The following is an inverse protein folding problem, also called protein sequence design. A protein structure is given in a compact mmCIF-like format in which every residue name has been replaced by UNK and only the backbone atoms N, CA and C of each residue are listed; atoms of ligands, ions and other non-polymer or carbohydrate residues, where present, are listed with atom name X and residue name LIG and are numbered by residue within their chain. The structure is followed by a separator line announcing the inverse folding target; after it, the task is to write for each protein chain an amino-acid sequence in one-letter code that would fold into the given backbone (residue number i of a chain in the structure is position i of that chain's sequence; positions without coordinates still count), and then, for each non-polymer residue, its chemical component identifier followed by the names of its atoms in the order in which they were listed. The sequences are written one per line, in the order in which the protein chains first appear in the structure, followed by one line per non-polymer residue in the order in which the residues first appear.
data_IF_956454737627
#
_entry.id   IF_956454737627
#
_cell.length_a   1.000
_cell.length_b   1.000
_cell.length_c   1.000
_cell.angle_alpha   90.00
_cell.angle_beta   90.00
_cell.angle_gamma   90.00
#
_symmetry.space_group_name_H-M   'P 1'
#
loop_
_entity.id
_entity.type
_entity.pdbx_description
1 polymer ?
#
# COMPACT_ATOMS: atom_id res chain seq x y z
N UNK A 1 29.40 7.41 19.23
CA UNK A 1 28.72 8.16 18.27
C UNK A 1 27.62 8.22 17.97
N UNK A 2 27.07 9.36 17.86
CA UNK A 2 25.72 9.91 18.26
C UNK A 2 24.67 9.94 16.54
N UNK A 3 23.71 8.89 17.15
CA UNK A 3 22.83 8.52 16.15
C UNK A 3 22.18 9.76 15.74
N UNK A 4 21.94 10.11 14.23
CA UNK A 4 21.01 11.04 14.01
C UNK A 4 19.55 10.15 14.53
N UNK A 5 18.46 11.25 14.93
CA UNK A 5 17.45 10.68 15.22
C UNK A 5 16.58 11.00 13.90
N UNK A 6 15.58 9.60 14.14
CA UNK A 6 14.87 9.58 12.79
C UNK A 6 13.98 10.70 12.83
N UNK A 7 13.43 11.29 11.48
CA UNK A 7 12.78 12.76 11.57
C UNK A 7 11.36 12.04 11.42
N UNK A 8 9.86 12.88 11.73
CA UNK A 8 8.95 12.26 12.30
C UNK A 8 8.24 11.94 11.31
N UNK A 9 8.80 12.59 9.42
CA UNK A 9 8.00 12.13 8.62
C UNK A 9 8.97 11.20 7.65
N UNK A 10 9.77 10.58 8.32
CA UNK A 10 10.50 9.65 7.76
C UNK A 10 10.01 8.49 7.53
N UNK A 11 9.47 7.66 6.54
CA UNK A 11 9.35 6.27 6.65
C UNK A 11 10.15 5.28 7.30
N UNK A 12 9.16 4.27 8.50
CA UNK A 12 9.94 3.26 8.95
C UNK A 12 9.30 1.89 9.13
N UNK A 13 9.69 0.53 9.31
CA UNK A 13 8.90 -0.18 8.88
C UNK A 13 7.99 -0.54 10.04
N UNK A 14 7.96 0.20 11.19
CA UNK A 14 7.17 0.21 12.53
C UNK A 14 5.94 0.91 11.56
N UNK A 15 6.41 1.99 11.26
CA UNK A 15 5.02 2.87 10.58
C UNK A 15 3.83 2.15 9.70
N UNK A 16 4.93 1.38 9.03
CA UNK A 16 4.34 0.62 7.52
C UNK A 16 3.75 -1.02 8.51
N UNK A 17 4.32 -1.06 9.07
CA UNK A 17 3.27 -2.46 9.79
C UNK A 17 2.07 -1.51 10.57
N UNK A 18 1.75 -0.62 10.94
CA UNK A 18 0.57 0.03 11.65
C UNK A 18 -0.15 0.37 10.86
N UNK A 19 0.49 0.97 9.45
CA UNK A 19 -0.58 1.04 8.44
C UNK A 19 -0.99 -0.14 8.24
N UNK A 20 -0.53 -1.27 7.57
CA UNK A 20 -0.92 -2.60 7.05
C UNK A 20 -1.63 -3.05 8.06
N UNK A 21 -1.53 -2.82 8.85
CA UNK A 21 -2.48 -3.34 10.24
C UNK A 21 -3.92 -2.45 10.50
N UNK A 22 -4.14 -1.25 10.34
CA UNK A 22 -5.20 -0.66 10.16
C UNK A 22 -5.74 -0.98 8.81
N UNK A 23 -5.06 -1.22 7.73
CA UNK A 23 -5.60 -1.30 6.34
C UNK A 23 -6.86 -2.69 6.83
N UNK A 24 -5.65 -3.91 7.44
CA UNK A 24 -6.42 -5.32 7.10
C UNK A 24 -7.43 -5.22 8.55
N UNK A 25 -7.74 -4.31 9.50
CA UNK A 25 -8.70 -4.65 10.36
C UNK A 25 -9.89 -4.06 10.03
N UNK A 26 -9.73 -2.60 8.97
CA UNK A 26 -11.08 -2.27 8.39
C UNK A 26 -11.67 -2.77 6.95
N UNK A 27 -10.50 -3.08 6.22
CA UNK A 27 -11.12 -3.23 5.15
C UNK A 27 -11.24 -5.02 4.64
N UNK A 28 -10.17 -5.75 5.48
CA UNK A 28 -10.44 -7.12 5.64
C UNK A 28 -9.68 -7.38 3.85
N UNK A 29 -8.80 -7.13 3.85
CA UNK A 29 -8.72 -7.63 2.12
C UNK A 29 -7.98 -8.89 1.65
N UNK A 30 -7.75 -9.21 0.73
CA UNK A 30 -7.47 -10.41 -0.33
C UNK A 30 -5.91 -10.04 0.37
N UNK A 31 -5.53 -9.19 -0.38
CA UNK A 31 -4.01 -8.75 -0.32
C UNK A 31 -3.43 -7.15 0.01
N UNK A 32 -2.77 -6.97 0.43
CA UNK A 32 -1.44 -5.77 0.15
C UNK A 32 -0.07 -5.44 -0.05
N UNK A 33 0.07 -4.94 -1.41
CA UNK A 33 1.18 -5.10 -1.75
C UNK A 33 1.78 -3.78 -1.68
N UNK A 34 2.96 -3.56 -1.49
CA UNK A 34 3.85 -2.41 -1.57
C UNK A 34 4.50 -2.29 -3.20
N UNK A 35 4.52 -1.10 -3.54
CA UNK A 35 4.82 -1.05 -4.89
C UNK A 35 5.61 -0.42 -5.51
N UNK A 36 6.02 0.65 -6.87
CA UNK A 36 6.42 1.91 -6.98
C UNK A 36 7.99 1.87 -5.97
N UNK A 37 8.60 2.80 -5.91
CA UNK A 37 10.02 3.13 -6.00
C UNK A 37 10.67 2.75 -5.09
N UNK A 38 9.21 2.53 -3.72
CA UNK A 38 9.99 1.75 -2.51
C UNK A 38 9.83 0.25 -2.11
N UNK A 39 9.40 -0.07 -3.05
CA UNK A 39 9.80 -1.64 -3.51
C UNK A 39 10.47 -1.95 -4.42
N UNK A 40 10.94 -1.57 -5.45
CA UNK A 40 12.70 -1.44 -6.13
C UNK A 40 13.52 -1.13 -5.43
N UNK A 41 13.43 -0.65 -4.36
CA UNK A 41 14.67 -0.31 -3.61
C UNK A 41 15.51 1.00 -4.15
N UNK A 42 14.97 1.94 -5.07
CA UNK A 42 15.09 3.29 -5.45
C UNK A 42 14.56 4.53 -4.91
N UNK A 43 13.63 3.93 -4.05
CA UNK A 43 13.26 5.23 -3.72
C UNK A 43 13.48 6.50 -2.34
N UNK A 44 13.72 7.66 -2.88
CA UNK A 44 14.11 8.88 -1.76
C UNK A 44 13.73 8.89 -0.51
N UNK A 45 14.04 9.19 -0.04
CA UNK A 45 13.47 9.51 1.85
C UNK A 45 12.48 9.71 1.96
N UNK A 46 11.92 10.93 1.28
CA UNK A 46 10.91 11.82 1.48
C UNK A 46 9.80 11.08 -0.33
N UNK A 47 10.22 10.10 -0.66
CA UNK A 47 9.30 9.22 -1.67
C UNK A 47 7.59 8.61 -0.86
N UNK A 48 6.79 8.91 -1.72
CA UNK A 48 5.78 8.48 -1.37
C UNK A 48 5.73 6.51 -1.31
N UNK A 49 4.94 6.24 0.15
CA UNK A 49 4.82 4.52 -0.34
C UNK A 49 3.40 4.15 -0.81
N UNK A 50 3.74 3.48 -1.77
CA UNK A 50 2.32 2.88 -2.82
C UNK A 50 2.09 1.80 -2.59
N UNK A 51 0.53 1.82 -2.19
CA UNK A 51 -0.04 0.59 -1.25
C UNK A 51 -1.01 -0.21 -2.12
N UNK A 52 -0.87 -0.72 -2.65
CA UNK A 52 -2.39 -1.84 -3.31
C UNK A 52 -2.65 -2.48 -2.25
N UNK A 53 -4.25 -1.91 -2.33
CA UNK A 53 -5.17 -3.18 -1.37
C UNK A 53 -6.31 -4.06 -2.47
N UNK A 54 -6.45 -4.99 -2.53
CA UNK A 54 -6.90 -5.53 -3.55
C UNK A 54 -8.22 -6.61 -2.32
N UNK A 55 -9.25 -6.17 -2.73
CA UNK A 55 -10.12 -6.57 -1.81
C UNK A 55 -11.46 -7.91 -2.76
N UNK A 56 -12.05 -8.76 -2.16
CA UNK A 56 -13.33 -9.32 -2.45
C UNK A 56 -13.69 -8.42 -3.79
N UNK A 57 -14.60 -7.62 -3.76
CA UNK A 57 -15.41 -7.01 -4.22
C UNK A 57 -15.48 -5.39 -3.77
N UNK A 58 -15.23 -4.59 -4.92
CA UNK A 58 -15.28 -2.87 -4.76
C UNK A 58 -16.10 -2.52 -5.61
N UNK A 59 -17.61 -1.81 -4.75
CA UNK A 59 -18.37 -1.55 -5.66
C UNK A 59 -18.38 0.03 -5.72
N UNK A 60 -17.60 0.79 -5.01
CA UNK A 60 -17.43 1.77 -5.17
C UNK A 60 -15.81 2.71 -4.72
N UNK A 61 -15.10 2.20 -5.74
CA UNK A 61 -13.43 2.76 -5.80
C UNK A 61 -12.48 3.85 -4.92
N UNK A 62 -13.72 5.09 -5.32
CA UNK A 62 -13.44 6.46 -4.52
C UNK A 62 -13.72 6.58 -2.96
N UNK A 63 -15.15 5.68 -2.96
CA UNK A 63 -15.81 6.19 -1.35
C UNK A 63 -14.83 4.92 -0.67
N UNK A 64 -14.43 3.50 -1.38
CA UNK A 64 -13.39 2.93 -0.36
C UNK A 64 -12.08 3.45 -0.16
N UNK A 65 -10.89 4.13 -1.41
CA UNK A 65 -10.33 4.65 -0.68
C UNK A 65 -9.94 6.01 0.30
N UNK A 66 -11.67 6.76 0.11
CA UNK A 66 -11.52 7.72 1.56
C UNK A 66 -11.69 6.88 2.53
N UNK A 67 -12.48 5.83 2.71
CA UNK A 67 -12.61 5.08 3.99
C UNK A 67 -11.09 4.81 4.56
N UNK A 68 -10.44 3.80 3.59
CA UNK A 68 -8.95 3.58 4.60
C UNK A 68 -8.51 4.47 4.29
N UNK A 69 -8.80 5.78 3.69
CA UNK A 69 -6.83 7.14 4.39
C UNK A 69 -7.72 7.64 5.44
N UNK A 70 -9.07 7.34 5.57
CA UNK A 70 -9.12 8.01 6.98
C UNK A 70 -8.89 7.27 8.26
N UNK A 71 -8.90 5.53 8.28
CA UNK A 71 -8.14 5.12 9.27
C UNK A 71 -6.35 4.94 9.34
N UNK A 72 -6.06 5.77 7.95
CA UNK A 72 -4.45 5.87 8.45
C UNK A 72 -3.95 7.34 8.95
N UNK A 73 -5.52 8.36 9.13
CA UNK A 73 -4.86 9.47 10.19
C UNK A 73 -4.16 9.61 11.02
N UNK A 74 -3.49 10.10 10.93
CA UNK A 74 -2.69 10.58 12.77
C UNK A 74 -1.46 9.75 12.05
N UNK A 75 -1.52 8.95 11.53
CA UNK A 75 -0.44 8.27 11.11
C UNK A 75 0.61 9.08 10.04
N UNK A 76 1.66 9.67 10.51
CA UNK A 76 2.58 11.00 9.82
C UNK A 76 3.05 9.74 8.83
N UNK A 77 2.60 9.47 7.46
CA UNK A 77 3.17 8.30 6.64
C UNK A 77 2.64 8.78 5.18
N UNK A 78 3.48 9.42 4.24
CA UNK A 78 2.88 9.72 3.10
C UNK A 78 2.40 8.45 2.21
N UNK A 79 1.07 8.08 2.25
CA UNK A 79 0.65 6.91 1.78
C UNK A 79 -0.16 7.79 0.52
N UNK A 80 0.39 6.61 -0.72
CA UNK A 80 -1.08 6.50 -1.49
C UNK A 80 -1.49 5.32 -2.00
N UNK A 81 -2.84 5.28 -1.48
CA UNK A 81 -3.96 4.46 -2.25
C UNK A 81 -4.22 3.61 -3.04
N UNK A 82 -4.03 2.45 -3.66
CA UNK A 82 -4.85 2.12 -5.06
C UNK A 82 -5.50 0.98 -4.39
N UNK A 83 -6.65 1.26 -5.07
CA UNK A 83 -8.37 0.17 -4.08
C UNK A 83 -8.72 -0.74 -5.76
N UNK A 84 -8.87 -2.24 -5.72
CA UNK A 84 -8.95 -3.03 -6.80
C UNK A 84 -9.80 -4.13 -6.51
N UNK A 85 -10.99 -4.14 -6.44
CA UNK A 85 -11.29 -5.72 -6.67
C UNK A 85 -10.65 -6.70 -7.00
N UNK A 86 -10.03 -8.27 -6.37
CA UNK A 86 -9.50 -8.83 -7.03
C UNK A 86 -9.94 -9.33 -8.04
N UNK A 87 -11.11 -9.87 -8.69
CA UNK A 87 -11.38 -10.11 -10.31
C UNK A 87 -10.65 -9.18 -10.93
N UNK A 88 -10.74 -8.09 -11.00
CA UNK A 88 -10.43 -6.88 -11.94
C UNK A 88 -8.89 -6.21 -11.86
N UNK A 89 -7.98 -7.24 -10.56
CA UNK A 89 -6.82 -7.38 -10.66
C UNK A 89 -6.39 -8.13 -11.47
N UNK A 90 -6.62 -9.34 -11.32
CA UNK A 90 -6.73 -10.81 -11.79
C UNK A 90 -6.24 -10.58 -13.22
N UNK A 91 -7.40 -9.80 -13.86
CA UNK A 91 -7.66 -9.44 -15.81
C UNK A 91 -6.03 -8.55 -15.72
N UNK A 92 -6.36 -7.22 -14.67
CA UNK A 92 -4.90 -6.28 -15.55
C UNK A 92 -3.39 -6.68 -15.10
N UNK A 93 -3.40 -7.65 -14.15
CA UNK A 93 -1.92 -8.13 -13.65
C UNK A 93 -1.26 -8.86 -14.25
N UNK A 94 -1.98 -8.89 -15.42
CA UNK A 94 -0.73 -9.74 -16.98
C UNK A 94 -0.68 -8.75 -17.94
N UNK A 95 -1.42 -7.63 -17.85
CA UNK A 95 -1.30 -6.74 -18.82
C UNK A 95 -0.41 -5.43 -18.46
N UNK A 96 0.87 -5.51 -19.37
CA UNK A 96 2.19 -4.92 -19.08
C UNK A 96 1.68 -3.11 -19.42
N UNK A 97 2.23 -2.33 -18.63
CA UNK A 97 2.05 -1.09 -18.40
C UNK A 97 0.78 -0.80 -17.49
N UNK A 98 0.18 -1.45 -16.99
CA UNK A 98 -0.44 -1.22 -15.87
C UNK A 98 0.17 -1.08 -14.57
N UNK A 99 -0.08 -0.54 -13.61
CA UNK A 99 0.51 -0.47 -12.42
C UNK A 99 0.00 -1.88 -11.56
N UNK A 100 -1.09 -2.40 -11.65
CA UNK A 100 -1.03 -3.96 -11.25
C UNK A 100 0.05 -4.78 -11.85
N UNK A 101 0.26 -4.83 -13.19
CA UNK A 101 1.48 -5.62 -13.83
C UNK A 101 2.56 -5.59 -12.59
N UNK A 102 2.89 -4.07 -12.82
CA UNK A 102 4.06 -3.56 -11.92
C UNK A 102 4.32 -4.28 -10.27
N UNK A 103 2.81 -4.18 -9.80
CA UNK A 103 2.75 -4.51 -8.44
C UNK A 103 2.86 -5.89 -8.54
N UNK A 104 2.80 -6.66 -9.19
CA UNK A 104 2.44 -8.13 -9.64
C UNK A 104 3.84 -8.33 -9.10
N UNK A 105 4.91 -7.96 -10.29
CA UNK A 105 6.05 -8.82 -10.49
C UNK A 105 7.08 -7.96 -9.98
N UNK A 106 7.02 -6.88 -9.10
CA UNK A 106 7.90 -5.76 -8.43
C UNK A 106 7.97 -5.86 -7.39
N UNK A 107 6.40 -5.94 -6.72
CA UNK A 107 6.05 -5.39 -5.00
C UNK A 107 6.16 -6.39 -4.27
N UNK A 108 5.92 -5.93 -3.07
CA UNK A 108 6.83 -6.74 -1.89
C UNK A 108 4.70 -7.01 -1.08
N UNK A 109 4.62 -7.89 -1.10
CA UNK A 109 3.65 -8.41 0.03
C UNK A 109 3.96 -8.08 0.91
N UNK A 110 2.48 -6.66 1.54
CA UNK A 110 2.88 -6.87 2.82
C UNK A 110 1.53 -7.39 3.85
N UNK A 111 0.84 -7.84 3.11
CA UNK A 111 0.01 -8.93 3.84
C UNK A 111 -1.52 -9.51 2.75
N UNK A 112 -1.39 -10.79 3.32
CA UNK A 112 -2.24 -11.98 1.97
C UNK A 112 -3.04 -12.89 3.33
N UNK A 113 -4.50 -12.68 2.98
CA UNK A 113 -5.38 -13.49 3.45
C UNK A 113 -5.35 -14.96 3.44
N UNK A 114 -5.40 -15.98 4.00
CA UNK A 114 -5.20 -17.65 3.77
C UNK A 114 -6.76 -17.81 3.44
#
# INVERSE_FOLDING_TARGET
MKQTPTPVWAVTPEKLAEATRRLVATAQPRKIILFGSRARGDARADSDVDLLVIEREVKDRVAEIVRLNRVLKGLILPVELVVIGEQMFEEYADTPGTLYFEAKREGEVLYESA
#
